data_IF_919392094374
#
_entry.id   IF_919392094374
#
_cell.length_a   1.000
_cell.length_b   1.000
_cell.length_c   1.000
_cell.angle_alpha   90.00
_cell.angle_beta   90.00
_cell.angle_gamma   90.00
#
_symmetry.space_group_name_H-M   'P 1'
#
loop_
_entity.id
_entity.type
_entity.pdbx_description
1 polymer ?
#
# COMPACT_ATOMS: atom_id res chain seq x y z
N UNK A 1 -38.30 10.83 27.95
CA UNK A 1 -37.38 10.74 27.60
C UNK A 1 -36.19 10.52 27.76
N UNK A 2 -36.04 9.48 28.27
CA UNK A 2 -35.13 8.27 28.88
C UNK A 2 -33.96 7.39 27.83
N UNK A 3 -35.05 6.89 27.02
CA UNK A 3 -34.61 5.56 26.17
C UNK A 3 -33.15 6.13 24.95
N UNK A 4 -33.37 7.67 24.95
CA UNK A 4 -32.05 8.29 23.37
C UNK A 4 -31.09 7.99 24.43
N UNK A 5 -31.17 8.02 25.97
CA UNK A 5 -29.81 8.09 26.27
C UNK A 5 -29.23 7.12 27.06
N UNK A 6 -30.13 5.84 27.09
CA UNK A 6 -29.50 4.20 27.39
C UNK A 6 -28.86 3.90 25.90
N UNK A 7 -30.02 4.47 25.11
CA UNK A 7 -29.36 3.80 23.49
C UNK A 7 -27.76 4.05 23.43
N UNK A 8 -27.73 5.48 23.47
CA UNK A 8 -26.46 5.91 23.29
C UNK A 8 -25.49 5.52 24.18
N UNK A 9 -25.48 5.36 25.51
CA UNK A 9 -24.89 4.59 26.33
C UNK A 9 -24.12 3.05 25.64
N UNK A 10 -25.58 2.69 25.51
CA UNK A 10 -25.27 1.09 24.58
C UNK A 10 -24.23 0.91 23.57
N UNK A 11 -24.38 1.52 22.24
CA UNK A 11 -23.82 2.02 21.40
C UNK A 11 -22.19 2.28 21.92
N UNK A 12 -22.17 2.91 22.81
CA UNK A 12 -20.90 3.99 22.96
C UNK A 12 -19.61 2.43 23.63
N UNK A 13 -20.58 1.95 24.53
CA UNK A 13 -20.30 0.78 25.39
C UNK A 13 -19.50 -0.53 24.36
N UNK A 14 -20.33 -0.51 22.64
CA UNK A 14 -20.67 -1.64 22.11
C UNK A 14 -19.32 -0.99 21.11
N UNK A 15 -19.39 -0.06 20.67
CA UNK A 15 -18.25 0.67 19.77
C UNK A 15 -16.73 0.42 20.95
N UNK A 16 -16.56 1.06 21.78
CA UNK A 16 -15.51 0.54 22.93
C UNK A 16 -14.70 -0.83 22.44
N UNK A 17 -16.27 -1.70 22.90
CA UNK A 17 -15.51 -3.17 22.79
C UNK A 17 -15.37 -3.88 21.24
N UNK A 18 -15.52 -3.22 20.45
CA UNK A 18 -14.81 -3.54 19.02
C UNK A 18 -13.90 -2.82 19.06
N UNK A 19 -13.60 -1.85 19.33
CA UNK A 19 -12.19 -1.35 19.39
C UNK A 19 -11.17 -1.79 19.93
N UNK A 20 -11.63 -2.21 21.39
CA UNK A 20 -10.86 -3.04 22.55
C UNK A 20 -10.59 -4.35 21.31
N UNK A 21 -11.52 -5.10 20.61
CA UNK A 21 -10.99 -6.43 19.92
C UNK A 21 -10.16 -6.53 18.81
N UNK A 22 -10.48 -4.89 18.10
CA UNK A 22 -9.36 -4.92 16.98
C UNK A 22 -8.16 -4.56 17.63
N UNK A 23 -8.04 -3.85 18.55
CA UNK A 23 -6.49 -3.81 19.34
C UNK A 23 -6.30 -4.79 19.54
N UNK A 24 -6.88 -5.60 20.18
CA UNK A 24 -6.26 -6.65 20.52
C UNK A 24 -5.78 -7.94 19.34
N UNK A 25 -6.58 -7.99 18.17
CA UNK A 25 -6.57 -8.39 16.75
C UNK A 25 -5.06 -7.90 16.25
N UNK A 26 -4.77 -6.82 16.40
CA UNK A 26 -3.89 -5.98 15.77
C UNK A 26 -2.06 -6.16 16.39
N UNK A 27 -2.65 -6.57 18.13
CA UNK A 27 -1.18 -7.06 18.62
C UNK A 27 -0.97 -8.90 18.20
N UNK A 28 -2.10 -9.04 18.04
CA UNK A 28 -1.62 -10.75 17.54
C UNK A 28 -0.84 -10.84 15.79
N UNK A 29 -1.63 -10.29 15.29
CA UNK A 29 -1.13 -10.24 14.37
C UNK A 29 0.55 -9.34 14.02
N UNK A 30 0.82 -8.24 15.10
CA UNK A 30 2.19 -7.69 14.87
C UNK A 30 3.25 -8.76 15.84
N UNK A 31 2.49 -9.80 16.72
CA UNK A 31 3.43 -10.71 17.78
C UNK A 31 4.02 -11.60 16.31
N UNK A 32 3.14 -11.93 15.11
CA UNK A 32 3.03 -12.78 14.72
C UNK A 32 3.93 -12.15 13.59
N UNK A 33 4.14 -10.95 13.12
CA UNK A 33 4.62 -10.63 12.08
C UNK A 33 6.38 -10.53 12.95
N UNK A 34 6.26 -10.20 14.11
CA UNK A 34 7.76 -10.29 15.06
C UNK A 34 8.69 -11.09 15.20
N UNK A 35 7.56 -12.70 15.48
CA UNK A 35 8.40 -13.55 16.07
C UNK A 35 8.59 -14.59 14.83
N UNK A 36 10.14 -14.78 14.57
CA UNK A 36 11.24 -15.59 13.83
C UNK A 36 11.73 -15.52 12.71
N UNK A 37 12.71 -14.56 12.53
CA UNK A 37 13.38 -14.51 11.49
C UNK A 37 13.98 -16.05 11.08
N UNK A 38 13.36 -16.84 9.92
CA UNK A 38 14.89 -18.21 9.40
C UNK A 38 15.51 -17.21 8.91
N UNK A 39 16.53 -17.72 9.85
CA UNK A 39 18.20 -17.64 9.76
C UNK A 39 18.67 -17.98 8.15
N UNK A 40 18.57 -17.20 6.87
CA UNK A 40 19.00 -17.34 5.88
C UNK A 40 20.67 -16.94 5.64
N UNK A 41 21.80 -17.78 5.54
CA UNK A 41 23.03 -16.84 5.74
C UNK A 41 23.61 -16.10 4.30
N UNK A 42 24.21 -15.19 4.79
CA UNK A 42 24.71 -14.27 3.60
C UNK A 42 25.28 -14.81 2.59
N UNK A 43 24.91 -15.11 1.31
CA UNK A 43 25.93 -15.13 0.02
C UNK A 43 26.14 -13.86 0.11
N UNK A 44 27.66 -13.21 0.56
CA UNK A 44 28.07 -11.97 -0.18
C UNK A 44 28.62 -12.33 -1.73
N UNK A 45 28.06 -11.47 -2.85
CA UNK A 45 28.52 -11.18 -4.29
C UNK A 45 28.16 -9.63 -4.60
N UNK A 46 29.45 -9.53 -4.57
CA UNK A 46 29.91 -7.97 -5.46
C UNK A 46 28.77 -7.32 -5.83
N UNK A 47 28.86 -6.10 -5.59
CA UNK A 47 28.20 -4.79 -6.63
C UNK A 47 28.29 -4.72 -7.86
N UNK A 48 27.49 -4.41 -8.62
CA UNK A 48 27.65 -4.29 -9.91
C UNK A 48 26.60 -3.16 -10.46
N UNK A 49 26.45 -2.12 -10.88
CA UNK A 49 25.55 -0.88 -10.92
C UNK A 49 25.21 -1.21 -12.33
N UNK A 50 24.37 -2.54 -12.80
CA UNK A 50 24.01 -2.52 -14.33
C UNK A 50 22.55 -2.70 -13.68
N UNK A 51 21.96 -1.27 -15.20
CA UNK A 51 20.34 -1.57 -14.98
C UNK A 51 19.97 -2.70 -14.82
N UNK A 52 19.22 -3.44 -14.15
CA UNK A 52 18.52 -4.96 -13.83
C UNK A 52 17.10 -4.96 -14.60
N UNK A 53 17.11 -4.99 -15.80
CA UNK A 53 16.53 -5.92 -16.50
C UNK A 53 15.96 -7.19 -15.88
N UNK A 54 14.51 -7.23 -15.77
CA UNK A 54 14.39 -8.64 -14.63
C UNK A 54 15.00 -10.01 -15.50
N UNK A 55 15.63 -10.76 -14.85
CA UNK A 55 16.43 -12.24 -15.95
C UNK A 55 15.76 -13.14 -16.48
N UNK A 56 15.53 -12.63 -17.98
CA UNK A 56 14.84 -13.56 -19.05
C UNK A 56 15.93 -14.89 -19.07
N UNK A 57 15.21 -15.93 -18.33
CA UNK A 57 15.71 -16.97 -18.20
C UNK A 57 14.55 -18.22 -18.34
N UNK A 58 14.82 -19.29 -19.26
CA UNK A 58 13.59 -19.96 -19.89
C UNK A 58 12.26 -20.40 -19.40
N UNK A 59 11.25 -20.20 -19.75
CA UNK A 59 10.49 -21.43 -20.33
C UNK A 59 9.01 -21.79 -18.97
N UNK A 60 9.79 -21.95 -17.97
CA UNK A 60 9.60 -22.58 -16.37
C UNK A 60 9.34 -20.80 -15.43
N UNK A 61 10.85 -20.54 -15.87
CA UNK A 61 11.55 -19.30 -14.89
C UNK A 61 10.23 -18.11 -15.66
N UNK A 62 10.01 -18.20 -16.96
CA UNK A 62 9.03 -16.84 -17.32
C UNK A 62 7.72 -16.52 -16.21
N UNK A 63 7.41 -18.14 -16.38
CA UNK A 63 5.93 -18.07 -15.21
C UNK A 63 5.99 -18.68 -13.84
N UNK A 64 7.59 -18.67 -13.20
CA UNK A 64 7.27 -19.27 -12.17
C UNK A 64 6.49 -18.55 -11.03
N UNK A 65 6.20 -17.55 -10.58
CA UNK A 65 4.92 -16.69 -9.80
C UNK A 65 3.62 -17.73 -10.36
N UNK A 66 3.24 -17.30 -11.61
CA UNK A 66 2.00 -18.43 -11.92
C UNK A 66 1.76 -20.14 -11.49
N UNK A 67 3.24 -20.77 -11.81
CA UNK A 67 3.08 -21.50 -11.48
C UNK A 67 2.97 -22.11 -10.05
N UNK A 68 3.60 -20.95 -9.23
CA UNK A 68 3.54 -21.16 -7.64
C UNK A 68 2.33 -21.22 -7.47
N UNK A 69 1.70 -20.21 -7.74
CA UNK A 69 0.22 -19.72 -7.41
C UNK A 69 -0.66 -21.19 -7.83
N UNK A 70 -0.66 -21.75 -8.97
CA UNK A 70 -1.06 -22.72 -9.51
C UNK A 70 -1.20 -23.96 -8.47
N UNK A 71 0.24 -24.31 -8.13
CA UNK A 71 0.25 -25.47 -6.84
C UNK A 71 0.15 -25.04 -5.52
N UNK A 72 -0.34 -23.44 -5.43
CA UNK A 72 -0.75 -23.48 -3.94
C UNK A 72 -2.49 -23.31 -3.91
N UNK A 73 -3.18 -22.93 -4.67
CA UNK A 73 -5.07 -23.21 -4.89
C UNK A 73 -5.15 -23.55 -5.93
N UNK A 74 -6.19 -24.03 -5.53
CA UNK A 74 -7.17 -24.55 -6.47
C UNK A 74 -7.94 -24.07 -7.75
N UNK A 75 -8.23 -23.18 -7.31
CA UNK A 75 -8.98 -21.54 -8.11
C UNK A 75 -7.94 -20.49 -8.80
N UNK A 76 -8.41 -20.19 -10.00
CA UNK A 76 -7.98 -18.72 -10.33
C UNK A 76 -8.01 -17.50 -9.43
N UNK A 77 -6.15 -17.46 -8.81
CA UNK A 77 -5.94 -16.19 -7.83
C UNK A 77 -4.95 -14.99 -9.02
N UNK A 78 -5.63 -13.54 -8.44
CA UNK A 78 -4.78 -12.76 -8.91
C UNK A 78 -4.15 -12.17 -7.38
N UNK A 79 -2.67 -12.27 -7.48
CA UNK A 79 -1.88 -11.22 -6.29
C UNK A 79 -0.83 -10.48 -7.15
N UNK A 80 -0.07 -10.12 -6.03
CA UNK A 80 0.67 -8.97 -6.10
C UNK A 80 1.72 -8.98 -4.63
N UNK A 81 2.65 -8.99 -5.41
CA UNK A 81 3.95 -9.18 -4.21
C UNK A 81 4.97 -8.34 -4.45
N UNK A 82 6.09 -7.77 -3.26
CA UNK A 82 7.05 -6.95 -3.98
C UNK A 82 8.01 -6.63 -2.86
N UNK A 83 8.65 -6.20 -3.03
CA UNK A 83 9.69 -5.31 -2.10
C UNK A 83 10.07 -4.02 -2.40
N UNK A 84 10.10 -3.15 -1.35
CA UNK A 84 10.52 -2.06 -1.67
C UNK A 84 11.73 -0.96 -0.78
N UNK A 85 12.55 -0.39 -0.91
CA UNK A 85 13.29 0.82 -0.18
C UNK A 85 12.72 1.60 -0.39
N UNK A 86 12.49 1.98 0.52
CA UNK A 86 11.92 3.58 1.45
C UNK A 86 12.48 4.27 2.55
N UNK A 87 12.40 5.69 2.28
CA UNK A 87 12.94 6.63 3.15
C UNK A 87 12.35 5.71 4.69
N UNK A 88 11.30 5.47 5.03
CA UNK A 88 10.87 4.93 6.30
C UNK A 88 11.29 3.27 6.88
N UNK A 89 11.90 2.49 6.04
CA UNK A 89 12.60 1.95 5.90
C UNK A 89 12.33 0.22 4.65
N UNK A 90 13.28 -0.50 4.72
CA UNK A 90 12.19 -1.83 3.85
C UNK A 90 11.22 -1.87 4.00
N UNK A 91 10.25 -2.21 2.74
CA UNK A 91 8.69 -2.45 2.60
C UNK A 91 8.93 -3.95 1.93
N UNK A 92 7.93 -4.96 2.37
CA UNK A 92 7.80 -6.40 2.26
C UNK A 92 6.21 -6.04 2.03
N UNK A 93 5.94 -6.35 1.04
CA UNK A 93 4.18 -7.19 0.79
C UNK A 93 3.53 -7.95 -0.33
N UNK A 94 2.83 -8.58 0.20
CA UNK A 94 2.14 -9.64 -0.57
C UNK A 94 0.14 -9.47 -0.54
N UNK A 95 -0.36 -9.50 -1.41
CA UNK A 95 -1.63 -9.49 -1.12
C UNK A 95 -2.45 -10.39 -2.74
N UNK A 96 -3.27 -11.53 -2.04
CA UNK A 96 -4.17 -11.76 -3.19
C UNK A 96 -5.63 -12.11 -3.15
N UNK A 97 -6.20 -12.32 -4.51
CA UNK A 97 -7.64 -12.33 -4.08
C UNK A 97 -7.88 -13.74 -4.90
N UNK A 98 -8.92 -14.16 -5.19
CA UNK A 98 -9.71 -15.57 -5.95
C UNK A 98 -10.01 -14.04 -7.18
N UNK A 99 -9.95 -14.48 -8.70
CA UNK A 99 -10.02 -13.90 -9.46
C UNK A 99 -11.99 -13.57 -9.76
N UNK A 100 -12.65 -14.50 -9.49
CA UNK A 100 -13.71 -14.36 -9.51
C UNK A 100 -14.27 -13.40 -8.65
N UNK A 101 -13.71 -13.24 -7.20
CA UNK A 101 -14.19 -12.31 -6.22
C UNK A 101 -13.57 -10.74 -6.87
N UNK A 102 -12.59 -10.81 -7.55
CA UNK A 102 -12.14 -9.83 -8.25
C UNK A 102 -13.08 -8.92 -9.31
N UNK A 103 -13.35 -9.96 -10.20
CA UNK A 103 -14.92 -9.94 -11.54
C UNK A 103 -16.22 -9.39 -10.92
N UNK A 104 -15.95 -9.89 -9.57
CA UNK A 104 -17.47 -9.59 -9.02
C UNK A 104 -17.42 -8.14 -8.13
N UNK A 105 -16.28 -6.98 -8.40
CA UNK A 105 -16.08 -6.17 -7.30
C UNK A 105 -17.26 -4.88 -7.44
N UNK A 106 -17.56 -3.99 -6.61
CA UNK A 106 -18.23 -3.04 -6.94
C UNK A 106 -17.24 -1.86 -7.51
N UNK A 107 -17.45 -1.53 -8.79
CA UNK A 107 -16.87 -0.24 -9.42
C UNK A 107 -17.02 1.04 -8.56
N UNK A 108 -18.26 1.38 -7.81
CA UNK A 108 -18.09 2.74 -6.98
C UNK A 108 -17.42 2.37 -6.15
N UNK A 109 -17.07 1.46 -5.43
CA UNK A 109 -16.34 1.18 -4.31
C UNK A 109 -14.98 1.53 -4.55
N UNK A 110 -14.65 1.33 -5.33
CA UNK A 110 -13.09 1.18 -5.84
C UNK A 110 -12.44 2.27 -6.46
N UNK A 111 -13.61 3.19 -7.34
CA UNK A 111 -12.96 4.43 -8.42
C UNK A 111 -12.49 5.26 -7.33
N UNK A 112 -13.10 6.02 -6.03
CA UNK A 112 -12.07 6.87 -5.77
C UNK A 112 -11.03 6.69 -5.40
N UNK A 113 -10.75 5.45 -4.89
CA UNK A 113 -9.50 5.15 -4.55
C UNK A 113 -8.28 5.02 -5.98
N UNK A 114 -9.08 4.65 -7.30
CA UNK A 114 -8.33 4.24 -8.50
C UNK A 114 -7.93 5.78 -9.18
N UNK A 115 -9.63 6.60 -9.12
CA UNK A 115 -9.10 8.30 -9.26
C UNK A 115 -8.46 8.88 -8.74
N UNK A 116 -7.54 8.35 -7.38
CA UNK A 116 -7.28 9.59 -6.68
C UNK A 116 -5.51 9.29 -7.14
N UNK A 117 -4.96 8.53 -7.92
CA UNK A 117 -3.68 8.19 -8.67
C UNK A 117 -4.08 8.33 -9.98
N UNK A 118 -5.07 8.71 -10.98
CA UNK A 118 -4.77 8.33 -12.35
C UNK A 118 -4.66 10.22 -12.88
N UNK A 119 -4.05 10.65 -12.12
CA UNK A 119 -3.45 11.94 -12.38
C UNK A 119 -2.07 12.03 -12.25
N UNK A 120 -1.42 12.83 -13.34
CA UNK A 120 0.27 12.51 -13.23
C UNK A 120 0.69 13.36 -11.86
N UNK A 121 0.47 15.02 -11.77
CA UNK A 121 0.58 15.19 -10.25
C UNK A 121 0.90 14.45 -9.20
N UNK A 122 -0.11 13.72 -8.90
CA UNK A 122 -0.68 12.60 -7.88
C UNK A 122 -0.01 11.73 -7.60
N UNK A 123 0.46 11.21 -8.87
CA UNK A 123 1.82 10.44 -8.83
C UNK A 123 2.79 10.60 -8.45
N UNK A 124 2.94 11.54 -9.40
CA UNK A 124 4.91 11.91 -8.69
C UNK A 124 4.99 12.96 -7.48
N UNK A 125 3.29 13.22 -6.42
CA UNK A 125 3.59 13.44 -5.35
C UNK A 125 3.90 12.45 -4.71
N UNK A 126 3.10 11.14 -4.58
CA UNK A 126 2.95 9.82 -3.92
C UNK A 126 4.73 9.19 -4.38
N UNK A 127 4.95 9.29 -5.48
CA UNK A 127 6.67 8.46 -6.03
C UNK A 127 7.74 9.80 -4.44
N UNK A 128 7.53 10.98 -4.86
CA UNK A 128 8.19 11.83 -4.51
C UNK A 128 8.80 11.81 -2.89
N UNK A 129 7.20 11.12 -1.85
CA UNK A 129 6.84 10.72 -0.84
C UNK A 129 7.81 9.63 -0.58
N UNK A 130 7.44 8.32 -1.33
CA UNK A 130 8.21 7.21 -1.12
C UNK A 130 9.65 7.40 -1.34
N UNK A 131 9.89 8.35 -1.90
CA UNK A 131 11.03 8.78 -1.85
C UNK A 131 11.76 9.88 -0.73
N UNK A 132 11.25 10.29 0.29
CA UNK A 132 12.00 10.69 1.49
C UNK A 132 11.05 12.51 1.38
N UNK A 133 10.50 12.94 0.17
CA UNK A 133 9.89 14.88 0.21
C UNK A 133 8.73 14.13 1.25
N UNK A 134 8.76 14.48 2.01
CA UNK A 134 7.97 14.08 3.23
C UNK A 134 7.05 15.20 3.32
N UNK A 135 7.13 16.41 3.10
CA UNK A 135 7.08 17.88 3.63
C UNK A 135 5.94 18.55 2.91
N UNK A 136 5.04 19.36 3.34
CA UNK A 136 4.20 19.89 2.07
C UNK A 136 4.94 21.28 1.45
N UNK A 137 6.22 21.71 2.15
CA UNK A 137 6.81 23.14 1.79
C UNK A 137 7.78 22.28 0.37
N UNK A 138 8.63 21.50 0.84
CA UNK A 138 9.08 20.80 -0.44
C UNK A 138 8.44 20.03 -1.56
N UNK A 139 7.21 19.49 -1.35
CA UNK A 139 6.48 19.26 -2.35
C UNK A 139 6.00 20.12 -3.19
N UNK A 140 5.51 21.16 -2.94
CA UNK A 140 5.01 22.09 -3.39
C UNK A 140 6.53 23.04 -4.38
N UNK A 141 7.82 22.71 -3.91
CA UNK A 141 8.70 23.23 -4.76
C UNK A 141 9.24 22.10 -6.06
N UNK A 142 8.60 20.92 -5.92
CA UNK A 142 8.84 19.99 -7.32
C UNK A 142 8.54 20.69 -8.76
N UNK A 143 9.45 21.07 -9.55
CA UNK A 143 8.64 22.03 -10.89
C UNK A 143 7.83 20.70 -11.49
N UNK A 144 7.39 19.99 -11.50
CA UNK A 144 6.48 19.09 -11.99
C UNK A 144 5.06 19.17 -11.43
N UNK A 145 4.98 19.73 -10.06
CA UNK A 145 3.80 19.81 -8.99
C UNK A 145 2.94 21.46 -9.76
N UNK A 146 2.25 21.65 -9.80
CA UNK A 146 1.43 23.03 -10.09
C UNK A 146 1.61 23.92 -9.30
N UNK A 147 0.87 25.19 -8.82
CA UNK A 147 1.15 26.05 -7.49
C UNK A 147 0.64 25.41 -6.26
N UNK A 148 1.15 26.01 -5.40
CA UNK A 148 0.77 25.61 -4.01
C UNK A 148 -0.19 25.16 -4.07
N UNK A 149 -1.42 25.85 -3.93
CA UNK A 149 -2.56 25.69 -3.36
C UNK A 149 -3.22 24.47 -4.59
N UNK A 150 -2.62 24.09 -5.23
CA UNK A 150 -3.45 22.83 -6.04
C UNK A 150 -2.08 22.00 -5.11
N UNK A 151 -0.88 21.91 -4.73
CA UNK A 151 -0.58 20.82 -4.11
C UNK A 151 -1.36 20.24 -2.90
N UNK A 152 -1.76 21.37 -1.77
CA UNK A 152 -2.35 21.30 -0.80
C UNK A 152 -4.03 20.45 -1.13
N UNK A 153 -4.23 21.01 -2.73
CA UNK A 153 -5.64 19.91 -2.87
C UNK A 153 -5.51 18.96 -3.45
N UNK A 154 -4.30 18.28 -4.14
CA UNK A 154 -3.94 17.05 -4.65
C UNK A 154 -3.77 15.86 -3.44
N UNK A 155 -2.91 16.77 -1.65
CA UNK A 155 -2.51 15.95 -0.87
C UNK A 155 -3.91 15.54 -0.44
N UNK A 156 -4.86 16.68 -0.15
CA UNK A 156 -5.96 16.32 0.44
C UNK A 156 -7.04 15.27 0.25
N UNK A 157 -6.96 14.78 -1.46
CA UNK A 157 -7.59 13.80 -2.14
C UNK A 157 -6.46 12.65 -2.13
N UNK A 158 -5.40 12.50 -1.92
CA UNK A 158 -4.73 11.21 -1.76
C UNK A 158 -5.05 11.20 -0.07
N UNK A 159 -5.20 11.76 1.18
CA UNK A 159 -5.19 11.23 2.07
C UNK A 159 -6.78 11.19 2.34
N UNK A 160 -7.35 11.60 1.97
CA UNK A 160 -9.03 11.28 1.90
C UNK A 160 -9.72 9.98 1.40
N UNK A 161 -8.61 9.50 0.09
CA UNK A 161 -8.34 7.91 -0.35
C UNK A 161 -7.71 7.09 0.52
N UNK A 162 -6.89 7.57 1.65
CA UNK A 162 -6.02 6.74 2.39
C UNK A 162 -4.67 6.48 1.41
N UNK A 163 -4.08 7.10 0.27
CA UNK A 163 -3.26 6.86 -0.08
C UNK A 163 -1.49 7.27 0.80
N UNK A 164 -1.68 8.12 1.05
CA UNK A 164 -0.98 9.14 2.44
C UNK A 164 -1.80 9.40 3.31
N UNK A 165 -0.91 9.60 4.85
CA UNK A 165 -1.84 9.66 6.16
C UNK A 165 -0.71 11.17 6.61
N UNK A 166 -1.15 11.94 7.16
CA UNK A 166 -0.32 12.82 8.37
C UNK A 166 0.11 12.31 9.29
N UNK A 167 1.37 12.23 9.25
CA UNK A 167 1.93 11.80 10.43
C UNK A 167 2.24 12.82 11.28
N UNK A 168 2.26 14.43 10.73
CA UNK A 168 2.58 15.57 11.40
C UNK A 168 1.84 16.56 10.96
N UNK A 169 1.86 17.62 11.19
CA UNK A 169 0.96 18.67 10.55
C UNK A 169 1.75 19.27 9.23
N UNK A 170 1.44 19.58 8.06
CA UNK A 170 2.51 19.09 6.73
C UNK A 170 2.97 18.31 6.61
N UNK A 171 3.41 16.71 7.32
CA UNK A 171 4.49 15.87 7.09
C UNK A 171 3.10 14.71 6.39
N UNK A 172 3.85 13.90 5.20
CA UNK A 172 3.05 12.89 4.66
C UNK A 172 3.92 11.75 4.57
N UNK A 173 3.46 10.99 4.78
CA UNK A 173 4.05 9.35 4.72
C UNK A 173 2.65 8.45 3.53
N UNK A 174 3.53 7.56 3.07
CA UNK A 174 2.51 6.62 1.97
C UNK A 174 2.72 5.41 3.15
N UNK A 175 1.28 4.72 3.32
CA UNK A 175 1.41 3.47 4.40
C UNK A 175 2.37 2.93 4.21
N UNK A 176 2.89 1.86 4.61
CA UNK A 176 3.54 0.36 3.99
C UNK A 176 2.98 -0.23 3.08
N UNK A 177 1.45 -0.81 3.75
CA UNK A 177 0.30 -1.44 3.04
C UNK A 177 0.31 -1.11 1.40
N UNK A 178 -0.09 0.29 1.51
CA UNK A 178 -0.06 1.17 0.16
C UNK A 178 1.24 1.75 -1.05
N UNK A 179 2.37 1.20 -0.64
CA UNK A 179 3.89 1.35 -1.36
C UNK A 179 3.24 0.25 -2.33
N UNK A 180 3.53 -1.34 -1.88
CA UNK A 180 3.86 -2.33 -2.73
C UNK A 180 2.32 -1.87 -3.73
N UNK A 181 1.23 -1.94 -3.32
CA UNK A 181 -0.04 -1.81 -4.30
C UNK A 181 0.16 -0.77 -5.46
N UNK A 182 0.71 0.69 -4.91
CA UNK A 182 1.00 1.70 -5.90
C UNK A 182 2.08 1.30 -7.11
N UNK A 183 3.13 1.05 -6.67
CA UNK A 183 4.31 0.31 -7.42
C UNK A 183 3.95 -0.79 -8.31
N UNK A 184 3.09 -1.53 -8.03
CA UNK A 184 2.46 -2.35 -9.04
C UNK A 184 1.13 -2.07 -9.97
N UNK A 185 0.30 -0.61 -9.28
CA UNK A 185 -0.13 -0.17 -10.62
C UNK A 185 0.41 0.78 -11.35
N UNK A 186 1.63 0.80 -10.90
CA UNK A 186 2.94 1.94 -11.89
C UNK A 186 3.26 0.98 -13.14
N UNK A 187 3.51 -0.55 -12.64
CA UNK A 187 4.28 -1.59 -13.26
C UNK A 187 3.56 -2.10 -14.25
N UNK A 188 1.90 -2.07 -13.68
CA UNK A 188 0.70 -2.56 -14.80
C UNK A 188 0.56 -1.99 -15.42
N UNK A 189 0.73 -0.69 -15.12
CA UNK A 189 -0.05 0.06 -16.45
C UNK A 189 1.45 0.52 -17.60
N UNK A 190 2.61 -0.03 -17.88
CA UNK A 190 3.77 0.05 -18.59
C UNK A 190 3.75 -1.35 -19.38
N UNK A 191 2.93 -2.31 -18.84
CA UNK A 191 2.78 -3.51 -19.89
C UNK A 191 1.65 -3.14 -21.38
#
# INVERSE_FOLDING_TARGET
MSTSSDELRALREEITQQVSQLDARLRDVEERLSGEPRETQPRSHNAGVTQSQLPTESGDHEFWALNELSQRYDQPVVMFAGTAETEGGPVMWQYGRFSEHLKNTDAFAVSPALEAIAHPIRLTLLLAIINGTTTSAKLAELEQVGTSGQVYHHLSQLNATGWIRSVKRGQWEVPASKVIPFLTIILAAQE
#
